data_IF_033204282884
#
_entry.id   IF_033204282884
#
_cell.length_a   1.000
_cell.length_b   1.000
_cell.length_c   1.000
_cell.angle_alpha   90.00
_cell.angle_beta   90.00
_cell.angle_gamma   90.00
#
_symmetry.space_group_name_H-M   'P 1'
#
loop_
_entity.id
_entity.type
_entity.pdbx_description
1 polymer ?
#
# COMPACT_ATOMS: atom_id res chain seq x y z
N UNK A 1 -19.42 2.05 -0.66
CA UNK A 1 -18.63 3.14 -1.91
C UNK A 1 -17.09 2.72 -1.93
N UNK A 2 -16.45 2.41 -2.76
CA UNK A 2 -14.95 1.88 -2.57
C UNK A 2 -14.15 3.40 -3.31
N UNK A 3 -12.88 3.42 -2.44
CA UNK A 3 -12.00 4.65 -2.93
C UNK A 3 -10.73 3.87 -3.03
N UNK A 4 -10.20 3.56 -4.46
CA UNK A 4 -9.16 2.92 -4.79
C UNK A 4 -7.69 3.89 -5.38
N UNK A 5 -6.46 3.22 -5.04
CA UNK A 5 -5.67 4.00 -5.71
C UNK A 5 -5.15 3.07 -6.35
N UNK A 6 -4.34 2.76 -7.99
CA UNK A 6 -3.90 2.21 -8.87
C UNK A 6 -2.74 2.86 -9.12
N UNK A 7 -1.63 1.58 -9.09
CA UNK A 7 -0.43 2.27 -9.11
C UNK A 7 0.30 3.10 -8.64
N UNK A 8 0.45 3.21 -7.34
CA UNK A 8 1.08 4.06 -6.35
C UNK A 8 2.53 3.60 -6.58
N UNK A 9 3.54 4.63 -6.74
CA UNK A 9 4.88 4.12 -7.09
C UNK A 9 5.27 4.77 -5.85
N UNK A 10 6.37 3.85 -5.04
CA UNK A 10 6.84 4.42 -3.89
C UNK A 10 8.09 3.84 -3.68
N UNK A 11 9.27 4.29 -4.01
CA UNK A 11 10.89 4.24 -3.73
C UNK A 11 10.93 3.73 -2.23
N UNK A 12 11.49 2.18 -1.97
CA UNK A 12 12.21 1.49 -0.77
C UNK A 12 12.68 1.06 -1.18
N UNK A 13 13.45 0.13 -0.02
CA UNK A 13 14.41 -0.58 0.41
C UNK A 13 14.04 -1.99 1.06
N UNK A 14 12.93 -2.50 0.73
CA UNK A 14 12.03 -3.51 0.81
C UNK A 14 13.10 -4.89 0.24
N UNK A 15 13.28 -5.95 0.80
CA UNK A 15 14.00 -7.14 0.47
C UNK A 15 14.61 -7.81 1.40
N UNK A 16 15.12 -9.43 0.77
CA UNK A 16 16.24 -9.96 1.64
C UNK A 16 17.72 -9.89 1.45
N UNK A 17 17.41 -9.51 0.13
CA UNK A 17 18.95 -9.14 -0.77
C UNK A 17 19.83 -8.38 -0.01
N UNK A 18 21.15 -8.44 0.04
CA UNK A 18 22.00 -6.82 0.58
C UNK A 18 21.70 -5.60 -0.47
N UNK A 19 21.49 -6.28 -1.60
CA UNK A 19 21.19 -5.19 -3.02
C UNK A 19 20.34 -4.72 -2.65
N UNK A 20 18.84 -5.08 -2.53
CA UNK A 20 17.86 -4.59 -2.30
C UNK A 20 17.79 -3.31 -1.28
N UNK A 21 18.11 -3.54 -0.02
CA UNK A 21 18.31 -2.95 1.01
C UNK A 21 19.23 -1.63 0.82
N UNK A 22 20.76 -1.61 0.08
CA UNK A 22 21.44 -0.69 -0.18
C UNK A 22 20.81 0.00 -0.95
N UNK A 23 20.44 -0.61 -2.32
CA UNK A 23 20.50 0.03 -3.55
C UNK A 23 18.70 0.68 -3.60
N UNK A 24 18.06 -0.08 -2.87
CA UNK A 24 16.25 0.43 -2.80
C UNK A 24 16.00 -0.28 -4.75
N UNK A 25 14.82 -0.29 -4.45
CA UNK A 25 13.99 -0.01 -6.06
C UNK A 25 12.51 0.43 -5.72
N UNK A 26 11.50 1.11 -7.33
CA UNK A 26 10.46 1.38 -6.88
C UNK A 26 9.54 -0.15 -6.70
N UNK A 27 8.07 0.06 -6.05
CA UNK A 27 7.58 -0.72 -5.56
C UNK A 27 6.24 -0.14 -5.80
N UNK A 28 5.41 -0.55 -6.14
CA UNK A 28 3.68 -0.28 -7.03
C UNK A 28 2.62 -0.86 -5.92
N UNK A 29 2.09 0.34 -5.39
CA UNK A 29 0.77 0.06 -4.38
C UNK A 29 -0.24 0.15 -5.12
N UNK A 30 -1.34 -1.08 -5.23
CA UNK A 30 -2.80 -0.53 -5.14
C UNK A 30 -3.27 -1.28 -4.07
N UNK A 31 -4.17 -0.04 -3.76
CA UNK A 31 -4.99 0.35 -2.61
C UNK A 31 -6.31 0.60 -2.62
N UNK A 32 -7.18 -0.68 -1.93
CA UNK A 32 -8.76 -0.30 -1.65
C UNK A 32 -8.91 0.18 -0.36
N UNK A 33 -10.18 0.58 -0.11
CA UNK A 33 -10.73 1.34 0.71
C UNK A 33 -12.43 0.89 0.43
N UNK A 34 -13.11 0.19 1.57
CA UNK A 34 -14.27 -0.26 1.19
C UNK A 34 -14.68 1.35 2.52
N UNK A 35 -15.60 2.52 2.18
CA UNK A 35 -16.17 3.84 2.79
C UNK A 35 -17.37 3.94 3.07
N UNK A 36 -18.12 2.94 3.01
CA UNK A 36 -19.85 3.48 2.98
C UNK A 36 -20.26 4.11 2.45
N UNK A 37 -21.11 5.28 3.15
CA UNK A 37 -21.57 6.50 2.50
C UNK A 37 -20.19 7.82 2.21
N UNK A 38 -19.34 7.45 3.44
CA UNK A 38 -18.25 8.80 3.53
C UNK A 38 -18.08 9.22 2.73
N UNK A 39 -18.11 10.88 2.10
CA UNK A 39 -18.25 11.55 1.21
C UNK A 39 -19.22 11.20 -0.24
N UNK A 40 -20.50 11.00 0.04
CA UNK A 40 -21.62 10.72 -0.62
C UNK A 40 -21.81 12.50 -0.57
N UNK A 41 -21.52 13.05 0.72
CA UNK A 41 -22.20 14.71 0.98
C UNK A 41 -21.45 15.62 -0.31
N UNK A 42 -20.31 15.07 -0.76
CA UNK A 42 -19.83 16.18 -1.22
C UNK A 42 -18.97 17.15 -0.58
N UNK A 43 -18.75 16.65 0.93
CA UNK A 43 -17.62 17.41 1.29
C UNK A 43 -16.45 16.66 1.88
N UNK A 44 -15.18 17.27 1.79
CA UNK A 44 -14.14 16.88 2.52
C UNK A 44 -14.28 16.49 3.62
N UNK A 45 -14.81 16.63 4.59
CA UNK A 45 -14.67 16.39 6.39
C UNK A 45 -15.29 15.51 6.43
N UNK A 46 -16.63 14.88 5.70
CA UNK A 46 -16.97 13.57 6.22
C UNK A 46 -16.55 12.62 4.59
N UNK A 47 -15.29 12.72 4.16
CA UNK A 47 -14.74 11.64 2.64
C UNK A 47 -13.58 11.32 3.80
N UNK A 48 -12.89 10.06 3.32
CA UNK A 48 -11.44 9.96 3.43
C UNK A 48 -10.93 10.20 1.84
N UNK A 49 -9.57 11.29 2.54
CA UNK A 49 -9.07 11.77 1.25
C UNK A 49 -7.58 10.71 1.24
N UNK A 50 -7.64 10.36 0.06
CA UNK A 50 -7.05 9.77 -0.38
C UNK A 50 -5.51 9.77 -0.69
N UNK A 51 -5.17 11.04 -0.69
CA UNK A 51 -3.88 11.91 -0.69
C UNK A 51 -3.23 11.91 0.48
N UNK A 52 -4.28 11.82 2.02
CA UNK A 52 -3.79 11.57 3.05
C UNK A 52 -3.46 9.59 3.39
N UNK A 53 -4.26 9.04 2.38
CA UNK A 53 -4.23 7.30 2.28
C UNK A 53 -2.55 7.39 1.61
N UNK A 54 -2.89 7.94 0.71
CA UNK A 54 -1.23 8.10 0.06
C UNK A 54 0.19 7.78 0.91
N UNK A 55 0.03 9.41 1.71
CA UNK A 55 0.52 9.78 2.47
C UNK A 55 1.20 8.66 3.55
N UNK A 56 -0.03 7.64 4.13
CA UNK A 56 0.23 6.93 5.17
C UNK A 56 1.07 5.53 4.36
N UNK A 57 0.68 4.98 2.73
CA UNK A 57 1.19 4.25 2.47
C UNK A 57 2.57 4.70 2.07
N UNK A 58 3.52 5.94 1.91
CA UNK A 58 4.71 6.43 2.03
C UNK A 58 5.34 5.98 3.63
N UNK A 59 4.62 6.48 4.15
CA UNK A 59 5.29 6.40 5.71
C UNK A 59 5.58 5.21 6.20
N UNK A 60 4.78 4.10 5.68
CA UNK A 60 5.01 2.32 6.27
C UNK A 60 6.24 2.27 5.21
N UNK A 61 6.28 2.51 4.14
CA UNK A 61 7.10 2.19 2.92
C UNK A 61 8.45 3.08 3.74
N UNK A 62 8.55 3.70 4.15
CA UNK A 62 9.83 4.51 4.83
C UNK A 62 10.27 3.24 5.98
N UNK A 63 9.60 2.51 5.98
CA UNK A 63 10.60 1.82 6.73
C UNK A 63 10.82 0.94 6.55
N UNK A 64 11.72 -0.34 6.83
CA UNK A 64 12.07 -1.70 5.50
C UNK A 64 11.62 -2.98 6.04
N UNK A 65 11.75 -3.81 5.06
CA UNK A 65 10.89 -4.59 5.02
C UNK A 65 11.52 -5.77 4.57
N UNK A 66 11.90 -6.96 4.97
CA UNK A 66 12.08 -7.96 3.81
C UNK A 66 11.39 -8.39 2.64
N UNK A 67 10.15 -9.21 3.97
CA UNK A 67 9.38 -9.81 2.74
C UNK A 67 8.15 -8.49 2.44
N UNK A 68 7.11 -8.78 0.96
CA UNK A 68 6.18 -8.31 0.21
C UNK A 68 4.81 -8.62 1.36
N UNK A 69 4.96 -9.84 1.97
CA UNK A 69 3.84 -10.13 2.61
C UNK A 69 3.93 -9.14 4.01
N UNK A 70 4.80 -8.76 4.50
CA UNK A 70 4.70 -8.18 5.56
C UNK A 70 4.97 -6.56 5.42
N UNK A 71 5.24 -5.98 4.22
CA UNK A 71 4.75 -4.79 3.94
C UNK A 71 3.81 -4.35 3.21
N UNK A 72 3.05 -5.61 2.85
CA UNK A 72 1.16 -5.22 2.10
C UNK A 72 0.84 -5.26 3.94
N UNK A 73 1.04 -6.24 4.97
CA UNK A 73 0.27 -6.05 6.32
C UNK A 73 0.53 -4.68 6.66
N UNK A 74 1.53 -4.92 7.25
CA UNK A 74 1.92 -3.57 7.52
C UNK A 74 0.88 -2.40 7.15
N UNK A 75 1.28 -2.34 6.13
CA UNK A 75 0.35 -1.09 5.28
C UNK A 75 -1.17 -1.52 5.40
N UNK A 76 -1.83 -2.28 5.08
CA UNK A 76 -3.03 -2.16 5.32
C UNK A 76 -3.59 -2.57 6.94
N UNK A 77 -2.94 -2.57 7.87
CA UNK A 77 -3.21 -2.31 9.35
C UNK A 77 -3.15 -0.72 9.56
N UNK A 78 -1.91 -0.33 9.33
CA UNK A 78 -1.78 1.29 9.37
C UNK A 78 -3.40 2.13 8.47
N UNK A 79 -3.31 1.63 7.71
CA UNK A 79 -4.82 2.32 6.90
C UNK A 79 -6.14 2.05 8.00
N UNK A 80 -6.14 0.41 8.59
CA UNK A 80 -7.36 0.29 9.32
C UNK A 80 -7.08 0.99 9.88
N UNK A 81 -5.90 1.44 11.02
CA UNK A 81 -6.33 2.37 11.94
C UNK A 81 -5.92 3.78 11.57
N UNK A 82 -5.90 4.04 10.62
CA UNK A 82 -6.07 5.73 10.20
C UNK A 82 -7.42 6.03 9.48
N UNK A 83 -7.85 4.93 9.23
CA UNK A 83 -9.06 5.45 8.10
C UNK A 83 -10.18 4.69 8.63
N UNK A 84 -10.21 3.61 9.22
CA UNK A 84 -10.97 2.78 10.00
C UNK A 84 -12.33 2.55 8.91
N UNK A 85 -11.38 2.14 7.61
CA UNK A 85 -12.62 1.64 6.79
C UNK A 85 -13.29 0.49 7.12
N UNK A 86 -14.50 -0.19 6.33
CA UNK A 86 -15.20 -1.23 6.67
C UNK A 86 -14.61 -2.54 6.04
N UNK A 87 -13.25 -2.38 4.65
CA UNK A 87 -12.50 -3.10 4.29
C UNK A 87 -11.65 -2.52 3.84
N UNK A 88 -10.05 -3.37 3.44
CA UNK A 88 -8.62 -2.63 2.89
C UNK A 88 -8.39 -3.90 2.47
N UNK A 89 -8.05 -4.06 0.80
CA UNK A 89 -7.25 -4.89 0.52
C UNK A 89 -5.69 -3.52 -0.10
N UNK A 90 -4.94 -4.13 0.10
CA UNK A 90 -3.52 -3.80 -0.02
C UNK A 90 -2.50 -4.58 -1.02
N UNK A 91 -2.59 -4.64 -2.59
CA UNK A 91 -1.26 -5.38 -3.28
C UNK A 91 -0.16 -4.68 -3.41
N UNK A 92 0.97 -5.08 -3.12
CA UNK A 92 2.01 -4.36 -3.39
C UNK A 92 3.01 -5.15 -4.33
N UNK A 93 3.31 -4.55 -5.62
CA UNK A 93 4.01 -5.23 -6.41
C UNK A 93 5.51 -4.82 -6.55
N UNK A 94 6.99 -5.90 -7.36
CA UNK A 94 7.99 -5.40 -7.65
C UNK A 94 8.31 -6.16 -8.54
N UNK A 95 9.69 -5.60 -9.30
CA UNK A 95 10.15 -6.06 -10.42
C UNK A 95 11.23 -7.19 -9.77
N UNK A 96 11.65 -8.35 -9.58
CA UNK A 96 12.66 -8.83 -8.80
C UNK A 96 13.48 -8.94 -10.01
N UNK A 97 14.83 -8.89 -9.07
CA UNK A 97 16.03 -8.99 -10.08
C UNK A 97 16.04 -10.58 -10.42
N UNK A 98 16.76 -10.92 -11.50
CA UNK A 98 17.34 -12.33 -12.33
C UNK A 98 16.05 -13.10 -11.93
N UNK A 99 14.62 -13.19 -11.95
CA UNK A 99 13.56 -13.72 -12.20
C UNK A 99 12.57 -13.51 -13.51
N UNK A 100 12.32 -14.76 -14.12
CA UNK A 100 11.53 -13.95 -15.77
C UNK A 100 9.84 -14.00 -15.45
N UNK A 101 9.37 -12.67 -14.98
CA UNK A 101 8.33 -12.65 -14.36
C UNK A 101 8.34 -11.02 -14.74
N UNK A 102 6.88 -10.72 -15.22
CA UNK A 102 6.35 -9.04 -15.42
C UNK A 102 6.87 -8.12 -13.99
N UNK A 103 5.88 -9.18 -12.69
CA UNK A 103 6.25 -8.59 -11.32
C UNK A 103 6.27 -9.50 -10.10
N UNK A 104 7.01 -9.29 -8.72
CA UNK A 104 6.22 -10.13 -8.27
C UNK A 104 4.46 -9.41 -7.28
N UNK A 105 3.81 -10.42 -6.57
CA UNK A 105 3.10 -9.13 -5.68
C UNK A 105 2.69 -10.22 -4.34
N UNK A 106 2.28 -9.55 -3.41
CA UNK A 106 1.46 -9.63 -2.32
C UNK A 106 0.39 -9.18 -1.87
N UNK A 107 -0.54 -9.32 -1.77
CA UNK A 107 -1.85 -9.25 -1.30
C UNK A 107 -2.37 -9.34 0.02
N UNK A 108 -2.62 -8.27 0.69
CA UNK A 108 -3.41 -8.69 2.35
C UNK A 108 -4.50 -7.55 2.04
N UNK A 109 -5.23 -8.32 3.16
CA UNK A 109 -7.16 -7.68 3.45
C UNK A 109 -7.10 -7.74 4.98
N UNK A 110 -7.97 -7.24 4.93
CA UNK A 110 -8.19 -6.11 6.35
C UNK A 110 -9.38 -6.22 6.33
N UNK A 111 -10.67 -6.69 7.62
CA UNK A 111 -11.76 -6.42 7.41
C UNK A 111 -12.09 -4.75 7.72
#
# INVERSE_FOLDING_TARGET
>A
MRIELHGLEVFGYHGVLPEEQRDGQRFWFDVTLEVGDRGASDRLADAVDYRLVADAVREVSGRRFELLEALATETADELMRRFEPEQVVVRVRKQPAGLAVEYSAATAERP
#
